data_IF_285042124151
#
_entry.id   IF_285042124151
#
_cell.length_a   1.000
_cell.length_b   1.000
_cell.length_c   1.000
_cell.angle_alpha   90.00
_cell.angle_beta   90.00
_cell.angle_gamma   90.00
#
_symmetry.space_group_name_H-M   'P 1'
#
loop_
_entity.id
_entity.type
_entity.pdbx_description
1 polymer ?
#
# COMPACT_ATOMS: atom_id res chain seq x y z
N UNK A 1 11.76 -6.59 3.18
CA UNK A 1 10.66 -7.19 4.09
C UNK A 1 9.65 -6.47 4.26
N UNK A 2 8.35 -6.63 4.14
CA UNK A 2 7.19 -5.38 4.24
C UNK A 2 6.83 -5.27 6.19
N UNK A 3 7.60 -4.64 6.40
CA UNK A 3 6.66 -4.29 8.32
C UNK A 3 5.76 -4.51 8.21
N UNK A 4 4.09 -4.93 8.59
CA UNK A 4 3.09 -4.92 8.84
C UNK A 4 2.85 -3.80 10.04
N UNK A 5 3.53 -3.50 10.62
CA UNK A 5 3.19 -2.59 12.11
C UNK A 5 4.11 -1.59 11.14
N UNK A 6 4.39 -0.90 10.24
CA UNK A 6 5.14 0.03 9.83
C UNK A 6 4.24 1.30 9.28
N UNK A 7 4.74 2.31 10.47
CA UNK A 7 3.21 3.58 10.72
C UNK A 7 2.20 3.22 11.57
N UNK A 8 2.29 2.30 11.80
CA UNK A 8 1.07 1.71 12.48
C UNK A 8 0.99 2.54 13.96
N UNK A 9 -0.21 3.09 14.50
CA UNK A 9 -0.32 3.56 16.23
C UNK A 9 -0.29 2.70 16.89
N UNK A 10 0.22 3.50 18.07
CA UNK A 10 0.56 2.91 19.21
C UNK A 10 -0.45 2.02 19.59
N UNK A 11 -0.41 0.36 19.72
CA UNK A 11 -1.25 -0.30 20.57
C UNK A 11 -1.68 -1.40 19.66
N UNK A 12 -1.25 -0.89 17.93
CA UNK A 12 -1.79 -1.83 17.10
C UNK A 12 -1.31 -3.16 16.88
N UNK A 13 -2.31 -3.76 16.67
CA UNK A 13 -1.18 -5.35 16.54
C UNK A 13 -1.27 -5.94 14.99
N UNK A 14 -0.46 -6.88 14.79
CA UNK A 14 -0.24 -7.29 13.56
C UNK A 14 0.41 -9.07 13.85
N UNK A 15 -0.19 -9.75 13.18
CA UNK A 15 0.86 -11.48 13.08
C UNK A 15 1.41 -11.64 12.38
N UNK A 16 2.58 -11.73 12.54
CA UNK A 16 3.64 -12.64 11.87
C UNK A 16 4.29 -13.24 11.66
N UNK A 17 4.32 -14.43 10.38
CA UNK A 17 4.84 -15.53 10.69
C UNK A 17 6.47 -15.49 9.73
N UNK A 18 7.58 -16.07 10.62
CA UNK A 18 8.59 -16.27 10.08
C UNK A 18 9.49 -17.48 10.08
N UNK A 19 9.72 -17.77 8.98
CA UNK A 19 10.51 -19.51 9.13
C UNK A 19 11.63 -19.12 9.16
N UNK A 20 12.61 -19.68 9.58
CA UNK A 20 14.01 -19.78 10.43
C UNK A 20 14.53 -20.96 9.60
N UNK A 21 15.76 -21.43 9.42
CA UNK A 21 16.78 -22.50 9.17
C UNK A 21 17.69 -22.36 10.11
N UNK A 22 17.43 -23.21 11.68
CA UNK A 22 18.50 -23.44 12.49
C UNK A 22 19.42 -24.90 12.53
N UNK A 23 20.41 -24.01 12.07
CA UNK A 23 21.47 -25.66 11.89
C UNK A 23 21.44 -26.24 13.39
N UNK A 24 21.72 -27.44 13.62
CA UNK A 24 21.34 -28.01 14.64
C UNK A 24 22.50 -27.54 15.43
N UNK A 25 23.54 -27.34 15.11
CA UNK A 25 25.24 -26.95 15.99
C UNK A 25 25.41 -25.20 16.37
N UNK A 26 24.02 -24.58 16.00
CA UNK A 26 23.90 -23.31 16.60
C UNK A 26 22.72 -23.25 17.62
N UNK A 27 22.04 -24.30 17.89
CA UNK A 27 20.85 -24.28 18.94
C UNK A 27 21.43 -23.93 20.44
N UNK A 28 23.09 -23.77 20.45
CA UNK A 28 23.34 -23.10 21.61
C UNK A 28 23.48 -21.14 21.94
N UNK A 29 23.51 -20.95 20.90
CA UNK A 29 24.77 -19.12 20.76
C UNK A 29 24.01 -18.39 20.51
N UNK A 30 22.62 -17.91 20.22
CA UNK A 30 21.83 -16.86 20.07
C UNK A 30 21.38 -16.35 21.33
N UNK A 31 21.94 -15.17 22.45
CA UNK A 31 22.04 -14.31 23.22
C UNK A 31 21.51 -13.10 22.59
N UNK A 32 21.14 -12.90 21.26
CA UNK A 32 20.64 -11.62 20.48
C UNK A 32 19.45 -10.87 21.07
N UNK A 33 19.46 -10.41 22.44
CA UNK A 33 18.12 -9.41 22.92
C UNK A 33 18.22 -7.99 22.45
N UNK A 34 17.61 -7.92 20.55
CA UNK A 34 17.55 -6.56 20.41
C UNK A 34 16.48 -5.97 21.05
N UNK A 35 16.59 -4.72 21.27
CA UNK A 35 16.04 -3.72 21.75
C UNK A 35 14.92 -3.17 20.77
N UNK A 36 13.68 -4.18 20.02
CA UNK A 36 12.18 -3.84 19.67
C UNK A 36 11.77 -2.60 19.88
N UNK A 37 11.34 -1.66 18.98
CA UNK A 37 9.87 -1.28 19.07
C UNK A 37 8.65 -1.72 19.33
N UNK A 38 8.87 -3.01 19.11
CA UNK A 38 7.99 -3.94 19.49
C UNK A 38 8.00 -5.12 20.92
N UNK A 39 6.45 -5.23 20.87
CA UNK A 39 6.42 -6.32 22.09
C UNK A 39 5.64 -7.39 20.99
N UNK A 40 6.10 -8.69 22.07
CA UNK A 40 5.76 -10.13 21.71
C UNK A 40 4.59 -9.85 22.44
N UNK A 41 3.18 -10.53 22.21
CA UNK A 41 2.33 -10.78 22.76
C UNK A 41 2.04 -12.23 23.32
N UNK A 42 1.70 -13.00 21.62
CA UNK A 42 1.55 -14.14 21.54
C UNK A 42 2.52 -14.21 20.82
N UNK A 43 3.15 -16.05 21.35
CA UNK A 43 4.09 -16.43 20.42
C UNK A 43 4.10 -17.81 19.81
N UNK A 44 3.92 -18.57 19.06
CA UNK A 44 3.01 -19.83 18.45
C UNK A 44 4.07 -20.60 17.56
N UNK A 45 4.55 -21.96 17.88
CA UNK A 45 5.50 -22.61 16.91
C UNK A 45 4.47 -23.27 16.17
N UNK A 46 3.86 -22.85 14.97
CA UNK A 46 3.38 -23.46 13.59
C UNK A 46 3.80 -24.35 12.99
N UNK A 47 4.81 -24.72 12.75
CA UNK A 47 5.90 -25.79 11.56
C UNK A 47 7.15 -26.01 12.21
N UNK A 48 7.29 -27.40 12.56
CA UNK A 48 8.77 -27.75 12.51
C UNK A 48 8.75 -28.82 11.68
N UNK A 49 9.98 -29.08 11.26
CA UNK A 49 10.53 -29.76 9.99
C UNK A 49 12.62 -30.21 10.01
N UNK A 50 12.87 -31.36 10.28
CA UNK A 50 13.79 -31.45 9.84
C UNK A 50 13.94 -31.71 8.46
N UNK A 51 15.48 -30.82 7.76
CA UNK A 51 15.41 -30.73 6.23
C UNK A 51 17.18 -30.80 5.91
N UNK A 52 17.23 -31.44 4.94
CA UNK A 52 18.84 -31.29 4.46
C UNK A 52 19.01 -30.61 3.70
N UNK A 53 20.27 -29.74 4.09
CA UNK A 53 20.36 -28.83 2.81
C UNK A 53 21.34 -28.79 1.94
N UNK A 54 21.58 -28.21 1.15
CA UNK A 54 22.80 -28.79 -0.40
C UNK A 54 23.88 -29.70 0.14
N UNK A 55 24.39 -29.37 1.46
CA UNK A 55 25.79 -29.31 1.62
C UNK A 55 25.64 -31.54 2.84
N UNK A 56 24.31 -31.84 2.54
CA UNK A 56 24.12 -32.87 3.29
C UNK A 56 23.83 -32.93 4.91
N UNK A 57 23.77 -31.47 5.55
CA UNK A 57 23.72 -31.46 6.70
C UNK A 57 22.45 -31.33 7.10
N UNK A 58 22.04 -31.81 8.29
CA UNK A 58 20.60 -31.60 9.00
C UNK A 58 20.27 -30.33 9.29
N UNK A 59 19.41 -29.47 8.91
CA UNK A 59 18.74 -28.18 9.73
C UNK A 59 17.10 -27.93 10.38
N UNK A 60 16.97 -27.88 11.29
CA UNK A 60 15.46 -27.66 11.50
C UNK A 60 15.15 -26.56 11.07
N UNK A 61 13.73 -26.86 10.16
CA UNK A 61 13.27 -25.18 9.22
C UNK A 61 11.71 -25.00 10.38
N UNK A 62 11.88 -24.10 11.10
CA UNK A 62 11.07 -23.67 12.59
C UNK A 62 10.06 -22.32 11.67
N UNK A 63 9.02 -22.55 11.66
CA UNK A 63 7.99 -21.56 11.49
C UNK A 63 7.24 -21.35 12.77
N UNK A 64 7.49 -19.93 13.02
CA UNK A 64 6.64 -18.92 14.03
C UNK A 64 5.91 -17.82 13.91
N UNK A 65 4.67 -18.50 14.30
CA UNK A 65 3.22 -17.03 14.47
C UNK A 65 3.60 -16.39 15.62
N UNK A 66 3.87 -14.97 15.42
CA UNK A 66 4.01 -13.90 17.06
C UNK A 66 3.23 -12.84 16.68
N UNK A 67 1.93 -12.80 17.35
CA UNK A 67 1.00 -11.59 17.52
C UNK A 67 2.17 -10.73 18.57
N UNK A 68 2.37 -9.47 17.44
CA UNK A 68 3.40 -8.16 17.91
C UNK A 68 2.37 -6.88 17.74
N UNK A 69 2.53 -6.49 19.13
CA UNK A 69 1.85 -4.85 19.11
C UNK A 69 2.93 -4.07 19.36
N UNK A 70 2.90 -2.88 18.68
CA UNK A 70 3.42 -1.12 18.11
C UNK A 70 3.35 -0.70 19.57
N UNK A 71 4.32 -0.75 19.90
CA UNK A 71 4.58 -0.32 21.48
C UNK A 71 5.41 1.14 21.67
N UNK A 72 6.25 1.17 20.55
CA UNK A 72 7.06 2.46 20.53
C UNK A 72 6.86 2.95 19.17
N UNK A 73 7.43 4.27 19.34
CA UNK A 73 7.08 5.08 17.69
C UNK A 73 8.32 4.66 16.95
N UNK A 74 8.37 4.44 15.80
CA UNK A 74 9.11 4.18 15.14
C UNK A 74 10.20 5.25 15.10
N UNK A 75 11.71 4.60 15.16
CA UNK A 75 12.77 5.39 15.24
C UNK A 75 12.93 5.98 17.02
N UNK A 76 12.18 5.41 17.54
CA UNK A 76 12.14 6.27 19.50
C UNK A 76 13.80 5.93 19.74
N UNK A 77 14.55 5.20 19.17
CA UNK A 77 16.37 5.35 19.36
C UNK A 77 16.92 6.30 18.91
N UNK A 78 16.08 6.80 18.17
CA UNK A 78 17.38 8.28 17.12
C UNK A 78 16.67 9.13 17.50
N UNK A 79 15.66 9.70 17.92
CA UNK A 79 15.29 10.59 18.24
C UNK A 79 15.72 11.04 20.10
N UNK A 80 16.41 11.74 20.42
CA UNK A 80 16.98 12.52 21.60
C UNK A 80 15.85 13.08 22.46
N UNK A 81 14.43 13.17 21.70
CA UNK A 81 13.34 13.34 22.43
C UNK A 81 12.28 12.99 21.56
N UNK A 82 11.51 12.52 22.43
CA UNK A 82 9.98 12.49 21.72
C UNK A 82 9.14 13.42 21.05
N UNK A 83 8.97 12.74 19.46
CA UNK A 83 8.33 13.83 18.03
C UNK A 83 7.35 14.33 19.07
N UNK A 84 6.99 15.96 18.84
CA UNK A 84 5.87 16.59 19.15
C UNK A 84 4.91 16.25 18.54
N UNK A 85 3.46 16.74 18.41
CA UNK A 85 2.18 16.14 17.69
C UNK A 85 2.10 17.10 16.80
N UNK A 86 2.83 18.10 16.48
CA UNK A 86 2.97 19.18 15.43
C UNK A 86 3.93 18.45 13.97
N UNK A 87 4.91 18.08 14.87
CA UNK A 87 5.48 17.24 13.54
C UNK A 87 5.33 15.81 13.23
N UNK A 88 4.58 14.97 13.80
CA UNK A 88 3.95 13.99 13.52
C UNK A 88 2.43 14.69 12.18
N UNK A 89 1.16 15.76 12.35
CA UNK A 89 1.03 16.31 11.61
C UNK A 89 1.71 16.80 10.10
N UNK A 90 3.24 17.24 10.19
CA UNK A 90 3.38 17.62 9.27
C UNK A 90 3.69 16.41 8.49
N UNK A 91 4.20 15.21 8.73
CA UNK A 91 4.65 13.96 8.32
C UNK A 91 2.99 13.67 7.63
N UNK A 92 1.82 13.45 8.35
CA UNK A 92 1.21 12.87 8.01
C UNK A 92 0.24 13.75 6.48
N UNK A 93 0.43 15.35 6.57
CA UNK A 93 0.59 15.96 5.80
C UNK A 93 1.22 15.96 3.97
N UNK A 94 2.47 15.70 4.19
CA UNK A 94 3.84 15.37 3.53
C UNK A 94 3.07 14.25 2.67
N UNK A 95 2.23 12.81 2.95
CA UNK A 95 2.28 11.90 2.58
C UNK A 95 0.78 12.10 2.20
N UNK A 96 0.17 12.78 2.35
CA UNK A 96 -1.07 13.52 1.91
C UNK A 96 -0.70 14.47 0.34
N UNK A 97 0.16 15.40 0.31
CA UNK A 97 0.53 15.89 -0.48
C UNK A 97 1.08 15.13 -2.13
N UNK A 98 2.12 14.39 -1.13
CA UNK A 98 2.43 13.32 -2.14
C UNK A 98 1.41 12.35 -2.63
N UNK A 99 0.20 12.24 -2.39
CA UNK A 99 -0.81 11.18 -2.93
C UNK A 99 -1.55 12.10 -3.83
N UNK A 100 -1.79 13.55 -3.56
CA UNK A 100 -2.41 14.44 -4.10
C UNK A 100 -1.50 14.54 -5.62
N UNK A 101 -0.19 15.10 -5.44
CA UNK A 101 0.69 15.11 -6.84
C UNK A 101 0.68 13.59 -7.44
N UNK A 102 0.59 12.62 -7.26
CA UNK A 102 0.51 11.60 -8.31
C UNK A 102 -0.75 11.62 -8.72
N UNK A 103 -1.83 12.65 -7.57
CA UNK A 103 -3.50 12.18 -8.29
C UNK A 103 -3.53 13.31 -9.68
N UNK A 104 -3.20 14.73 -9.59
CA UNK A 104 -3.20 15.69 -10.32
C UNK A 104 -2.12 15.00 -11.87
N UNK A 105 -1.25 14.38 -11.23
CA UNK A 105 0.07 14.04 -12.45
C UNK A 105 -0.91 12.81 -13.53
N UNK A 106 -1.76 11.87 -13.00
CA UNK A 106 -2.50 11.58 -14.37
C UNK A 106 -4.21 11.97 -14.20
N UNK A 107 -4.66 12.44 -13.74
CA UNK A 107 -5.69 13.32 -14.24
C UNK A 107 -5.92 14.81 -15.02
N UNK A 108 -4.95 15.22 -14.87
CA UNK A 108 -4.44 16.71 -15.78
C UNK A 108 -3.92 16.49 -17.01
N UNK A 109 -3.39 15.32 -17.19
CA UNK A 109 -3.53 14.48 -19.08
C UNK A 109 -4.88 13.80 -19.45
N UNK A 110 -5.43 13.41 -18.36
CA UNK A 110 -6.74 12.69 -18.74
C UNK A 110 -7.83 13.71 -19.10
N UNK A 111 -7.61 15.14 -18.44
CA UNK A 111 -8.62 16.05 -18.42
C UNK A 111 -8.28 16.79 -20.12
N UNK A 112 -6.82 17.07 -20.04
CA UNK A 112 -6.56 17.96 -21.26
C UNK A 112 -6.76 16.85 -22.57
N UNK A 113 -6.34 15.73 -22.70
CA UNK A 113 -6.71 15.27 -23.39
C UNK A 113 -8.55 14.97 -23.99
N UNK A 114 -9.21 14.88 -22.63
CA UNK A 114 -10.73 15.27 -23.20
C UNK A 114 -11.35 16.53 -23.57
N UNK A 115 -10.42 17.24 -23.17
CA UNK A 115 -11.05 18.62 -23.52
C UNK A 115 -10.46 19.22 -25.18
N UNK A 116 -9.33 18.10 -25.02
CA UNK A 116 -8.67 18.64 -27.06
C UNK A 116 -9.48 17.34 -27.64
N UNK A 117 -9.92 16.30 -27.46
CA UNK A 117 -11.21 15.56 -28.10
C UNK A 117 -12.28 16.29 -28.62
N UNK A 118 -12.93 16.74 -27.16
CA UNK A 118 -14.19 17.44 -27.17
C UNK A 118 -13.94 18.44 -28.37
N UNK A 119 -12.88 19.57 -28.32
CA UNK A 119 -12.79 20.55 -29.05
C UNK A 119 -12.37 20.10 -30.35
N UNK A 120 -11.84 19.30 -31.19
CA UNK A 120 -11.47 18.75 -32.29
C UNK A 120 -12.89 18.38 -32.58
N UNK A 121 -13.33 17.47 -32.05
CA UNK A 121 -14.52 16.36 -32.77
C UNK A 121 -15.97 17.50 -32.66
N UNK A 122 -15.54 18.62 -31.96
CA UNK A 122 -16.64 19.92 -32.28
C UNK A 122 -16.20 20.61 -33.42
N UNK A 123 -14.89 20.64 -33.80
CA UNK A 123 -14.60 20.92 -35.34
C UNK A 123 -14.81 20.65 -36.24
N UNK A 124 -14.94 18.84 -35.76
CA UNK A 124 -14.62 18.27 -37.10
C UNK A 124 -16.25 17.69 -37.52
N UNK A 125 -17.00 17.34 -36.50
CA UNK A 125 -18.38 17.31 -36.32
C UNK A 125 -19.56 18.29 -37.15
N UNK A 126 -19.23 19.68 -36.53
CA UNK A 126 -19.62 21.18 -37.32
C UNK A 126 -19.92 20.86 -39.11
N UNK A 127 -19.83 19.78 -39.90
CA UNK A 127 -19.32 19.47 -41.00
C UNK A 127 -20.18 17.86 -41.12
N UNK A 128 -20.07 17.21 -40.47
CA UNK A 128 -19.98 15.49 -40.68
C UNK A 128 -21.73 15.38 -40.26
N UNK A 129 -22.21 14.76 -41.59
CA UNK A 129 -23.49 14.23 -41.73
C UNK A 129 -23.53 12.90 -41.86
N UNK A 130 -24.15 12.18 -41.07
CA UNK A 130 -23.49 10.41 -41.42
C UNK A 130 -25.39 10.00 -41.73
N UNK A 131 -25.98 9.72 -42.68
CA UNK A 131 -26.84 9.41 -42.92
C UNK A 131 -27.83 10.24 -43.17
N UNK A 132 -27.46 11.72 -43.55
CA UNK A 132 -28.53 12.92 -43.30
C UNK A 132 -28.92 13.64 -42.18
N UNK A 133 -28.38 13.06 -41.05
CA UNK A 133 -28.53 13.54 -40.09
C UNK A 133 -27.51 14.15 -38.97
N UNK A 134 -27.51 15.98 -38.86
CA UNK A 134 -26.97 16.76 -38.31
C UNK A 134 -26.73 16.24 -36.80
N UNK A 135 -25.00 15.35 -36.79
CA UNK A 135 -25.08 15.13 -35.19
C UNK A 135 -24.07 16.36 -34.54
N UNK A 136 -25.25 16.89 -33.50
CA UNK A 136 -25.39 18.14 -32.84
C UNK A 136 -23.73 17.73 -31.59
N UNK A 137 -22.81 18.70 -31.34
CA UNK A 137 -21.92 18.36 -30.15
C UNK A 137 -22.84 18.38 -29.09
N UNK A 138 -22.15 17.60 -28.11
CA UNK A 138 -22.76 17.19 -27.42
C UNK A 138 -22.52 18.36 -26.19
N UNK A 139 -23.64 18.88 -25.40
CA UNK A 139 -23.91 19.75 -24.54
C UNK A 139 -22.85 19.87 -23.33
N UNK A 140 -22.36 21.38 -23.19
CA UNK A 140 -21.74 21.77 -21.93
C UNK A 140 -21.38 20.79 -20.52
N UNK A 141 -22.90 21.05 -20.47
CA UNK A 141 -23.91 19.98 -19.36
C UNK A 141 -23.29 18.94 -19.33
N UNK A 142 -23.36 18.24 -20.76
CA UNK A 142 -23.70 16.59 -20.62
C UNK A 142 -21.97 15.91 -20.57
N UNK A 143 -21.25 17.03 -21.10
CA UNK A 143 -19.54 17.21 -21.09
C UNK A 143 -19.03 17.15 -19.79
N UNK A 144 -19.62 17.85 -18.86
CA UNK A 144 -19.40 18.03 -17.47
C UNK A 144 -19.67 16.74 -16.72
N UNK A 145 -21.19 16.58 -17.13
CA UNK A 145 -21.44 15.15 -16.14
C UNK A 145 -20.61 14.10 -16.74
N UNK A 146 -20.31 13.88 -17.87
CA UNK A 146 -19.52 12.95 -18.71
C UNK A 146 -18.22 12.52 -17.44
N UNK A 147 -17.42 13.64 -17.65
CA UNK A 147 -16.23 13.90 -16.58
C UNK A 147 -16.40 13.93 -15.12
N UNK A 148 -17.26 14.68 -14.69
CA UNK A 148 -17.88 14.18 -13.37
C UNK A 148 -17.75 12.29 -12.99
N UNK A 149 -18.61 11.98 -13.70
CA UNK A 149 -18.47 10.30 -14.32
C UNK A 149 -17.85 9.79 -14.17
N UNK A 150 -16.45 10.23 -14.99
CA UNK A 150 -15.52 9.34 -14.81
C UNK A 150 -14.52 9.46 -13.84
N UNK A 151 -14.35 10.57 -13.27
CA UNK A 151 -13.62 11.27 -12.20
C UNK A 151 -14.15 10.29 -11.16
N UNK A 152 -15.51 10.68 -10.65
CA UNK A 152 -16.04 9.68 -9.82
C UNK A 152 -15.63 8.08 -9.86
N UNK A 153 -15.87 7.55 -11.21
CA UNK A 153 -15.18 6.28 -11.34
C UNK A 153 -13.61 6.31 -11.10
N UNK A 154 -12.98 6.83 -11.35
CA UNK A 154 -11.34 6.70 -11.25
C UNK A 154 -10.76 6.89 -9.81
N UNK A 155 -11.42 7.57 -8.83
CA UNK A 155 -11.84 7.85 -7.15
C UNK A 155 -12.14 6.47 -6.91
N UNK A 156 -13.33 5.91 -7.62
CA UNK A 156 -13.62 4.28 -6.67
C UNK A 156 -12.43 3.54 -6.96
N UNK A 157 -12.35 3.26 -8.43
CA UNK A 157 -10.85 2.41 -8.93
C UNK A 157 -9.57 2.72 -7.63
N UNK A 158 -9.18 3.91 -8.06
CA UNK A 158 -8.36 4.15 -6.91
C UNK A 158 -8.59 3.88 -5.17
N UNK A 159 -9.96 3.91 -4.98
CA UNK A 159 -10.45 3.27 -3.55
C UNK A 159 -9.95 1.86 -3.86
N UNK A 160 -11.24 0.69 -4.40
CA UNK A 160 -10.65 -0.32 -4.95
C UNK A 160 -9.20 -0.45 -4.84
N UNK A 161 -8.30 0.04 -6.05
CA UNK A 161 -6.90 -0.55 -5.94
C UNK A 161 -6.10 0.09 -4.59
N UNK A 162 -6.36 0.77 -3.57
CA UNK A 162 -5.97 0.93 -2.12
C UNK A 162 -5.94 0.23 -0.87
N UNK A 163 -7.69 -0.35 -1.15
CA UNK A 163 -8.06 -1.63 -0.62
C UNK A 163 -7.89 -2.76 -1.00
N UNK A 164 -7.36 -3.07 -2.34
CA UNK A 164 -7.24 -4.55 -2.95
C UNK A 164 -5.67 -4.79 -2.36
N UNK A 165 -4.97 -3.44 -2.68
CA UNK A 165 -3.25 -3.67 -1.83
C UNK A 165 -3.47 -3.59 -1.06
N UNK A 166 -3.77 -2.97 0.51
CA UNK A 166 -3.98 -3.38 1.75
C UNK A 166 -4.44 -4.95 1.55
N UNK A 167 -5.51 -5.36 0.68
CA UNK A 167 -6.25 -6.45 1.22
C UNK A 167 -5.39 -8.16 0.27
N UNK A 168 -4.80 -7.73 -0.83
CA UNK A 168 -3.65 -8.58 -1.10
C UNK A 168 -2.34 -8.78 -0.47
N UNK A 169 -1.78 -7.82 0.10
CA UNK A 169 -0.64 -7.82 1.17
C UNK A 169 -1.29 -8.26 2.45
N UNK A 170 -2.56 -8.45 2.90
CA UNK A 170 -2.79 -9.29 4.04
C UNK A 170 -2.97 -10.59 3.69
N UNK A 171 -3.00 -11.32 2.97
CA UNK A 171 -4.43 -12.40 2.35
C UNK A 171 -3.12 -13.80 1.61
N UNK A 172 -1.73 -13.65 1.40
CA UNK A 172 -0.66 -14.51 1.23
C UNK A 172 0.22 -14.55 2.42
N UNK A 173 0.02 -15.45 3.29
CA UNK A 173 0.23 -16.88 3.78
C UNK A 173 -0.65 -17.34 5.13
N UNK A 174 -1.03 -18.33 4.20
CA UNK A 174 -1.69 -19.96 4.26
C UNK A 174 -0.74 -21.03 3.74
#
# INVERSE_FOLDING_TARGET
MNDPLDNADLGDEATVSETSRIPLWQLEDDDHTYGSDRTVTRRELVYTQVVTNDNGNDELEVTVEADVMKRLPREWDRSTEPRTDTERQKERSKLWAHRAIRAVSILVPIGLMTVITNHVMGRLVGGMTINGETIEPPGVLETALVIAAISLLTLLLMSITSGVLQRKIGVSNR
#
